data_IF_336258050549
#
_entry.id   IF_336258050549
#
_cell.length_a   1.000
_cell.length_b   1.000
_cell.length_c   1.000
_cell.angle_alpha   90.00
_cell.angle_beta   90.00
_cell.angle_gamma   90.00
#
_symmetry.space_group_name_H-M   'P 1'
#
loop_
_entity.id
_entity.type
_entity.pdbx_description
1 polymer ?
#
# COMPACT_ATOMS: atom_id res chain seq x y z
N UNK A 1 -12.21 -3.22 21.70
CA UNK A 1 -12.31 -3.61 20.29
C UNK A 1 -12.44 -5.48 20.77
N UNK A 2 -13.48 -6.33 19.57
CA UNK A 2 -13.67 -7.60 19.92
C UNK A 2 -12.19 -8.22 20.14
N UNK A 3 -11.03 -8.64 19.52
CA UNK A 3 -9.95 -8.82 19.70
C UNK A 3 -9.31 -8.75 21.13
N UNK A 4 -8.85 -7.78 21.25
CA UNK A 4 -8.73 -7.06 22.91
C UNK A 4 -9.29 -7.77 24.22
N UNK A 5 -10.78 -7.38 23.60
CA UNK A 5 -11.71 -7.76 24.96
C UNK A 5 -12.08 -9.27 25.21
N UNK A 6 -11.51 -10.02 24.35
CA UNK A 6 -11.78 -11.73 23.85
C UNK A 6 -9.95 -12.15 24.20
N UNK A 7 -9.11 -11.63 23.93
CA UNK A 7 -7.99 -11.97 24.56
C UNK A 7 -7.19 -12.73 23.13
N UNK A 8 -7.84 -13.02 21.70
CA UNK A 8 -7.65 -12.88 20.44
C UNK A 8 -6.82 -12.75 19.84
N UNK A 9 -5.56 -13.42 19.13
CA UNK A 9 -4.66 -12.88 18.29
C UNK A 9 -5.23 -12.48 16.73
N UNK A 10 -4.24 -11.56 15.97
CA UNK A 10 -4.87 -11.52 14.70
C UNK A 10 -3.33 -11.24 13.60
N UNK A 11 -3.77 -11.73 12.81
CA UNK A 11 -2.06 -11.93 11.87
C UNK A 11 -2.77 -10.82 10.50
N UNK A 12 -2.67 -9.42 10.72
CA UNK A 12 -2.87 -8.65 9.67
C UNK A 12 -3.07 -8.90 7.94
N UNK A 13 -3.47 -9.25 6.93
CA UNK A 13 -3.56 -9.78 5.26
C UNK A 13 -3.23 -8.30 4.51
N UNK A 14 -2.03 -8.20 3.59
CA UNK A 14 -2.22 -7.36 2.77
C UNK A 14 -1.94 -6.08 3.28
N UNK A 15 -0.53 -6.23 4.07
CA UNK A 15 -0.22 -4.58 5.00
C UNK A 15 -0.03 -3.47 4.05
N UNK A 16 0.75 -4.26 2.42
CA UNK A 16 1.25 -2.70 2.06
C UNK A 16 -0.26 -2.72 0.88
N UNK A 17 -1.24 -2.86 0.95
CA UNK A 17 -2.29 -2.41 0.43
C UNK A 17 -1.96 -3.07 -1.77
N UNK A 18 -1.84 -4.01 -1.92
CA UNK A 18 -1.14 -4.39 -2.49
C UNK A 18 -0.42 -3.95 -3.75
N UNK A 19 0.93 -3.65 -2.51
CA UNK A 19 1.85 -2.79 -2.96
C UNK A 19 1.82 -0.81 -3.25
N UNK A 20 0.97 -0.71 -3.06
CA UNK A 20 0.67 0.83 -2.99
C UNK A 20 1.09 1.42 -2.24
N UNK A 21 1.31 1.15 -0.44
CA UNK A 21 2.37 1.56 0.25
C UNK A 21 3.52 1.14 -0.34
N UNK A 22 4.32 1.19 -1.00
CA UNK A 22 5.63 1.12 -1.43
C UNK A 22 6.04 1.80 -2.23
N UNK A 23 6.86 2.29 -2.84
CA UNK A 23 7.53 3.49 -3.47
C UNK A 23 7.04 2.94 -5.23
N UNK A 24 6.68 1.77 -5.61
CA UNK A 24 6.31 1.29 -6.73
C UNK A 24 5.55 1.95 -7.89
N UNK A 25 4.43 2.99 -6.95
CA UNK A 25 3.40 3.67 -7.54
C UNK A 25 3.37 4.72 -7.76
N UNK A 26 4.36 5.32 -7.09
CA UNK A 26 4.65 7.29 -6.86
C UNK A 26 4.82 7.86 -8.15
N UNK A 27 5.32 7.30 -8.96
CA UNK A 27 5.50 7.93 -10.49
C UNK A 27 4.70 7.13 -11.21
N UNK A 28 3.75 6.80 -10.83
CA UNK A 28 2.73 6.07 -11.95
C UNK A 28 2.44 4.45 -11.60
N UNK A 29 1.70 3.36 -13.11
CA UNK A 29 1.41 2.43 -12.61
C UNK A 29 2.68 1.65 -13.83
N UNK A 30 3.61 1.25 -13.14
CA UNK A 30 4.81 0.45 -13.92
C UNK A 30 4.02 -0.94 -14.77
N UNK A 31 4.59 -1.15 -16.43
CA UNK A 31 4.49 -2.17 -17.00
C UNK A 31 4.34 -3.70 -16.30
N UNK A 32 5.12 -3.92 -15.36
CA UNK A 32 5.04 -5.07 -14.95
C UNK A 32 4.33 -5.50 -13.37
N UNK A 33 3.69 -4.44 -12.73
CA UNK A 33 2.98 -3.99 -11.64
C UNK A 33 1.43 -5.03 -11.34
N UNK A 34 1.60 -4.89 -10.32
CA UNK A 34 0.52 -5.86 -10.20
C UNK A 34 -0.96 -5.10 -10.59
N UNK A 35 -1.34 -3.85 -10.66
CA UNK A 35 -2.17 -3.36 -11.53
C UNK A 35 -2.50 -3.33 -12.90
N UNK A 36 -0.93 -3.01 -13.57
CA UNK A 36 -0.51 -3.40 -15.06
C UNK A 36 -1.07 -4.57 -15.00
N UNK A 37 -1.41 -5.83 -14.69
CA UNK A 37 -1.76 -7.23 -15.26
C UNK A 37 -3.54 -7.20 -15.39
N UNK A 38 -4.04 -7.69 -16.44
CA UNK A 38 -5.26 -8.00 -16.46
C UNK A 38 -6.17 -9.38 -15.26
N UNK A 39 -5.51 -9.46 -14.62
CA UNK A 39 -5.57 -10.65 -13.57
C UNK A 39 -5.14 -10.00 -12.48
N UNK A 40 -5.66 -10.16 -11.22
CA UNK A 40 -5.71 -9.84 -9.97
C UNK A 40 -6.77 -9.16 -9.59
N UNK A 41 -6.57 -8.72 -7.83
CA UNK A 41 -7.28 -7.74 -7.59
C UNK A 41 -7.16 -6.02 -7.41
N UNK A 42 -5.79 -5.69 -7.86
CA UNK A 42 -5.74 -4.89 -7.33
C UNK A 42 -5.67 -4.40 -9.10
N UNK A 43 -7.03 -3.23 -9.49
CA UNK A 43 -7.28 -2.53 -10.71
C UNK A 43 -6.37 -1.54 -10.68
N UNK A 44 -6.19 -1.23 -12.52
CA UNK A 44 -5.45 0.30 -12.90
C UNK A 44 -6.24 1.39 -12.52
N UNK A 45 -7.40 1.07 -12.24
CA UNK A 45 -8.21 2.76 -11.94
C UNK A 45 -8.27 2.71 -10.04
N UNK A 46 -8.25 1.58 -9.13
CA UNK A 46 -7.89 1.68 -8.00
C UNK A 46 -6.34 2.39 -7.72
N UNK A 47 -5.19 3.04 -8.68
CA UNK A 47 -4.45 3.35 -8.39
C UNK A 47 -4.95 4.80 -8.53
N UNK A 48 -5.67 5.63 -7.62
CA UNK A 48 -5.83 6.61 -8.11
C UNK A 48 -5.17 7.60 -7.60
N UNK A 49 -5.30 8.62 -8.21
CA UNK A 49 -4.43 9.82 -7.66
C UNK A 49 -3.86 10.14 -6.10
N UNK A 50 -5.39 10.02 -5.51
CA UNK A 50 -5.15 10.83 -3.82
C UNK A 50 -4.58 9.75 -3.72
N UNK A 51 -4.81 8.61 -3.47
CA UNK A 51 -3.91 7.21 -2.83
C UNK A 51 -2.47 7.73 -2.91
N UNK A 52 -2.10 7.99 -4.40
CA UNK A 52 -0.67 8.74 -4.69
C UNK A 52 -0.44 9.72 -3.86
N UNK A 53 -0.95 10.50 -3.82
CA UNK A 53 -0.47 11.32 -3.01
C UNK A 53 -0.58 11.05 -1.13
N UNK A 54 -1.25 10.52 -0.79
CA UNK A 54 -1.28 9.83 0.79
C UNK A 54 -0.05 8.87 0.55
N UNK A 55 0.69 8.19 0.07
CA UNK A 55 1.16 7.48 -0.39
C UNK A 55 2.72 8.37 -0.01
N UNK A 56 3.19 9.28 -1.14
CA UNK A 56 4.05 10.03 -1.05
C UNK A 56 4.00 10.90 0.67
N UNK A 57 2.85 11.75 0.76
CA UNK A 57 3.11 11.97 2.43
C UNK A 57 3.52 10.81 3.45
N UNK A 58 3.41 9.85 3.26
CA UNK A 58 3.62 8.95 4.04
C UNK A 58 5.42 8.27 4.30
N UNK A 59 5.80 8.54 2.72
CA UNK A 59 6.96 8.10 2.14
C UNK A 59 7.84 9.29 2.77
N UNK A 60 7.64 10.59 2.49
CA UNK A 60 8.29 11.19 2.85
C UNK A 60 8.58 11.43 4.99
N UNK A 61 7.26 11.00 5.95
CA UNK A 61 8.04 10.17 6.82
C UNK A 61 8.61 9.57 7.25
N UNK A 62 8.93 8.15 6.01
CA UNK A 62 9.37 7.48 6.55
C UNK A 62 10.94 7.65 5.63
N UNK A 63 10.90 8.46 4.89
CA UNK A 63 12.34 8.64 4.36
C UNK A 63 12.83 9.74 5.97
N UNK A 64 12.21 10.47 6.64
CA UNK A 64 12.53 11.27 7.38
C UNK A 64 13.27 10.25 9.13
N UNK A 65 12.43 8.79 8.98
CA UNK A 65 12.68 7.70 10.06
C UNK A 65 13.74 6.89 9.21
N UNK A 66 14.46 7.29 8.13
CA UNK A 66 15.49 6.63 7.27
C UNK A 66 14.78 4.71 7.04
N UNK A 67 13.73 4.87 6.83
CA UNK A 67 12.83 3.91 6.28
C UNK A 67 12.55 3.59 5.17
N UNK A 68 12.37 2.40 4.54
CA UNK A 68 11.27 2.49 3.67
C UNK A 68 9.74 2.73 3.71
N UNK A 69 8.87 3.21 3.01
CA UNK A 69 7.13 3.45 2.80
C UNK A 69 6.87 1.68 3.14
N UNK A 70 7.58 0.85 2.77
CA UNK A 70 7.45 -0.63 3.04
C UNK A 70 7.65 -0.99 4.94
#
# INVERSE_FOLDING_TARGET
DVLGEEGIGCIPFSPLEQGILTSKYLDGIPEDSRAAKSTGYLQKDQVTEKKIEQAKQLNAIAEQRGQTLA
#
